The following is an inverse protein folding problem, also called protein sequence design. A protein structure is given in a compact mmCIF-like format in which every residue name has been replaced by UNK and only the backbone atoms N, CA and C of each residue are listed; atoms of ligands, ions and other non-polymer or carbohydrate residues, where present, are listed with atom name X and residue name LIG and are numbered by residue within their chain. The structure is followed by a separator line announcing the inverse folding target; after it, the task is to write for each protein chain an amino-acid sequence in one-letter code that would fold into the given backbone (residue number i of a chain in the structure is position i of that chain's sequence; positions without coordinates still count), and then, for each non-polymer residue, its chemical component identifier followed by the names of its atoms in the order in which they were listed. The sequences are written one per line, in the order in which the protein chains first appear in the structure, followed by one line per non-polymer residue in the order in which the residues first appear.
data_IF_948237699260
#
_entry.id   IF_948237699260
#
_cell.length_a   1.000
_cell.length_b   1.000
_cell.length_c   1.000
_cell.angle_alpha   90.00
_cell.angle_beta   90.00
_cell.angle_gamma   90.00
#
_symmetry.space_group_name_H-M   'P 1'
#
loop_
_entity.id
_entity.type
_entity.pdbx_description
1 polymer ?
#
# COMPACT_ATOMS: atom_id res chain seq x y z
N UNK A 1 29.18 3.55 7.32
CA UNK A 1 28.37 3.05 6.56
C UNK A 1 27.69 1.80 7.40
N UNK A 2 26.30 2.92 7.27
CA UNK A 2 25.20 1.51 7.99
C UNK A 2 24.93 0.03 7.48
N UNK A 3 25.18 -0.81 8.16
CA UNK A 3 24.38 -2.27 7.39
C UNK A 3 23.01 -1.90 7.30
N UNK A 4 22.85 -2.11 5.98
CA UNK A 4 21.37 -2.17 5.75
C UNK A 4 21.00 -3.44 6.43
N UNK A 5 19.70 -3.27 7.32
CA UNK A 5 19.31 -4.55 7.60
C UNK A 5 18.17 -5.48 6.51
N UNK A 6 18.94 -6.83 6.25
CA UNK A 6 18.04 -7.50 5.36
C UNK A 6 16.61 -7.02 4.96
N UNK A 7 16.14 -6.58 3.91
CA UNK A 7 14.75 -6.32 3.98
C UNK A 7 13.66 -8.02 3.74
N UNK A 8 14.50 -9.14 3.41
CA UNK A 8 14.01 -10.32 3.08
C UNK A 8 12.84 -10.78 3.83
N UNK A 9 13.15 -10.77 4.99
CA UNK A 9 12.22 -11.61 6.06
C UNK A 9 10.38 -10.54 6.31
N UNK A 10 10.70 -9.54 6.08
CA UNK A 10 9.05 -8.56 5.99
C UNK A 10 8.82 -8.33 4.62
N UNK A 11 9.22 -8.47 3.59
CA UNK A 11 8.87 -9.12 2.51
C UNK A 11 8.12 -10.71 2.27
N UNK A 12 8.90 -11.06 2.89
CA UNK A 12 7.96 -12.69 3.04
C UNK A 12 7.02 -12.72 4.04
N UNK A 13 6.88 -12.47 5.35
CA UNK A 13 5.91 -12.10 6.04
C UNK A 13 5.16 -11.67 5.38
N UNK A 14 5.07 -10.11 4.53
CA UNK A 14 3.88 -9.70 4.18
C UNK A 14 3.31 -10.99 3.32
N UNK A 15 4.25 -11.17 1.91
CA UNK A 15 3.58 -11.68 0.93
C UNK A 15 2.62 -12.95 1.69
N UNK A 16 3.59 -14.10 2.17
CA UNK A 16 3.26 -15.17 3.03
C UNK A 16 1.55 -14.98 3.86
N UNK A 17 1.81 -14.16 4.47
CA UNK A 17 -0.24 -13.53 5.04
C UNK A 17 -0.56 -13.49 4.23
N UNK A 18 -0.38 -12.49 3.07
CA UNK A 18 -1.62 -12.34 1.66
C UNK A 18 -1.53 -13.87 1.62
N UNK A 19 -0.77 -14.23 1.04
CA UNK A 19 -1.71 -15.31 0.39
C UNK A 19 -2.39 -16.39 1.29
N UNK A 20 -1.61 -16.62 2.29
CA UNK A 20 -2.37 -17.14 3.71
C UNK A 20 -4.07 -16.69 4.01
N UNK A 21 -3.76 -15.41 4.04
CA UNK A 21 -5.41 -14.52 4.01
C UNK A 21 -6.05 -15.26 2.81
N UNK A 22 -5.35 -14.86 1.45
CA UNK A 22 -5.73 -15.43 0.71
C UNK A 22 -6.24 -16.66 0.55
N UNK A 23 -5.95 -17.67 0.61
CA UNK A 23 -6.62 -19.28 0.93
C UNK A 23 -7.39 -19.44 1.85
N UNK A 24 -7.08 -18.86 3.26
CA UNK A 24 -8.43 -18.81 4.36
C UNK A 24 -9.84 -18.44 3.19
N UNK A 25 -9.83 -16.76 2.63
CA UNK A 25 -11.07 -16.38 1.97
C UNK A 25 -11.70 -17.29 0.89
N UNK A 26 -10.75 -18.07 0.57
CA UNK A 26 -11.20 -19.36 -0.69
C UNK A 26 -12.14 -20.24 -0.28
N UNK A 27 -11.36 -20.79 1.26
CA UNK A 27 -11.99 -21.58 2.28
C UNK A 27 -13.02 -21.27 2.67
N UNK A 28 -13.06 -20.53 3.34
CA UNK A 28 -14.50 -19.71 4.29
C UNK A 28 -15.60 -19.27 3.30
N UNK A 29 -15.28 -19.24 1.68
CA UNK A 29 -16.36 -19.11 0.73
C UNK A 29 -16.45 -20.44 0.44
N UNK A 30 -16.18 -21.41 0.01
CA UNK A 30 -16.55 -22.73 0.32
C UNK A 30 -16.03 -22.84 -1.39
N UNK A 31 -14.92 -22.43 -1.71
CA UNK A 31 -14.09 -22.43 -3.17
C UNK A 31 -14.87 -21.56 -4.04
N UNK A 32 -14.51 -21.69 -5.26
CA UNK A 32 -15.52 -21.79 -6.44
C UNK A 32 -15.48 -20.24 -6.18
N UNK A 33 -16.47 -19.40 -6.71
CA UNK A 33 -17.11 -18.00 -7.15
C UNK A 33 -16.44 -17.10 -5.93
N UNK A 34 -17.45 -17.46 -4.85
CA UNK A 34 -17.27 -16.67 -3.70
C UNK A 34 -16.40 -16.97 -3.00
N UNK A 35 -15.65 -17.90 -3.02
CA UNK A 35 -14.39 -18.49 -2.00
C UNK A 35 -12.87 -17.30 -2.75
N UNK A 36 -13.35 -17.52 -4.33
CA UNK A 36 -12.35 -16.17 -4.84
C UNK A 36 -12.39 -14.43 -4.47
N UNK A 37 -13.98 -14.54 -4.56
CA UNK A 37 -14.27 -12.80 -3.95
C UNK A 37 -13.74 -12.82 -2.69
N UNK A 38 -14.10 -13.64 -1.98
CA UNK A 38 -13.89 -13.73 -0.32
C UNK A 38 -12.15 -13.23 -0.10
N UNK A 39 -11.52 -14.14 -1.10
CA UNK A 39 -9.88 -13.98 -1.20
C UNK A 39 -9.96 -12.59 -1.85
N UNK A 40 -10.04 -12.50 -2.98
CA UNK A 40 -9.65 -10.61 -3.17
C UNK A 40 -10.08 -9.50 -2.36
N UNK A 41 -11.21 -9.81 -1.15
CA UNK A 41 -11.45 -8.87 -0.26
C UNK A 41 -10.62 -8.95 1.08
N UNK A 42 -10.12 -10.03 1.11
CA UNK A 42 -9.21 -9.73 2.34
C UNK A 42 -7.94 -9.45 2.20
N UNK A 43 -7.23 -10.39 0.99
CA UNK A 43 -5.98 -9.37 -0.11
C UNK A 43 -5.97 -7.98 0.21
N UNK A 44 -6.82 -7.16 -0.53
CA UNK A 44 -7.15 -5.90 -0.66
C UNK A 44 -6.99 -5.44 0.71
N UNK A 45 -7.73 -5.81 1.80
CA UNK A 45 -7.53 -5.42 2.99
C UNK A 45 -6.43 -5.22 3.81
N UNK A 46 -5.62 -6.73 3.63
CA UNK A 46 -4.36 -6.88 4.04
C UNK A 46 -3.30 -5.89 3.49
N UNK A 47 -3.22 -5.52 1.85
CA UNK A 47 -2.41 -4.75 1.51
C UNK A 47 -2.20 -3.27 1.64
N UNK A 48 -3.49 -2.90 1.83
CA UNK A 48 -3.46 -1.17 2.61
C UNK A 48 -3.56 -0.93 3.32
N UNK A 49 -3.39 -2.07 4.78
CA UNK A 49 -2.39 -2.43 6.15
C UNK A 49 -0.87 -1.79 5.77
N UNK A 50 -0.02 -2.44 4.82
CA UNK A 50 1.01 -1.99 4.57
C UNK A 50 1.54 -1.03 3.61
N UNK A 51 0.55 -0.59 3.03
CA UNK A 51 0.70 0.64 2.55
C UNK A 51 0.54 1.83 3.08
N UNK A 52 -0.52 2.07 3.89
CA UNK A 52 -0.32 2.63 4.56
C UNK A 52 0.94 2.49 6.08
N UNK A 53 1.26 1.78 6.17
CA UNK A 53 2.29 1.79 7.05
C UNK A 53 3.28 2.42 6.55
N UNK A 54 4.15 1.91 4.95
CA UNK A 54 4.97 2.59 4.80
C UNK A 54 4.97 3.71 4.20
N UNK A 55 4.06 4.33 3.79
CA UNK A 55 3.38 5.52 3.19
C UNK A 55 3.68 6.63 4.60
N UNK A 56 3.14 6.31 5.75
CA UNK A 56 2.74 7.16 6.77
C UNK A 56 4.73 7.29 7.31
N UNK A 57 5.45 5.98 7.46
CA UNK A 57 6.65 5.85 7.73
C UNK A 57 7.78 7.02 8.45
N UNK A 58 7.79 8.02 7.00
CA UNK A 58 8.55 9.33 7.56
C UNK A 58 7.30 10.50 8.50
N UNK A 59 6.38 10.22 7.93
CA UNK A 59 6.09 10.95 8.98
C UNK A 59 5.63 10.96 10.18
N UNK A 60 5.57 9.86 10.99
CA UNK A 60 5.15 9.08 11.97
C UNK A 60 6.71 9.47 12.61
N UNK A 61 8.08 9.22 12.06
CA UNK A 61 9.16 9.56 12.51
C UNK A 61 9.40 10.94 12.29
N UNK A 62 8.77 11.77 12.13
CA UNK A 62 9.20 13.34 12.46
C UNK A 62 8.03 13.94 13.14
N UNK A 63 7.18 13.19 13.14
CA UNK A 63 6.09 13.63 14.76
C UNK A 63 6.73 13.45 15.71
N UNK A 64 6.39 12.24 15.94
CA UNK A 64 6.74 11.16 17.13
C UNK A 64 8.06 10.65 16.89
N UNK A 65 9.88 11.03 17.45
CA UNK A 65 10.66 9.83 17.48
C UNK A 65 10.82 9.11 18.21
N UNK A 66 11.53 7.71 18.24
CA UNK A 66 11.59 7.09 19.28
C UNK A 66 10.85 5.81 18.84
N UNK A 67 11.18 4.80 19.54
CA UNK A 67 10.56 3.48 19.42
C UNK A 67 10.28 2.88 18.04
N UNK A 68 9.18 2.18 17.94
CA UNK A 68 8.78 1.43 16.67
C UNK A 68 8.56 2.38 15.59
N UNK A 69 8.48 3.31 15.50
CA UNK A 69 8.39 4.60 14.50
C UNK A 69 9.51 4.93 14.53
N UNK A 70 10.75 4.68 14.73
CA UNK A 70 11.77 4.74 14.00
C UNK A 70 12.01 3.35 13.28
N UNK A 71 11.95 2.29 14.06
CA UNK A 71 12.19 0.95 13.73
C UNK A 71 11.41 1.05 12.00
N UNK A 72 10.14 1.45 12.07
CA UNK A 72 9.43 1.63 10.59
C UNK A 72 10.12 2.23 9.48
N UNK A 73 10.71 3.32 10.08
CA UNK A 73 11.51 4.12 9.19
C UNK A 73 12.43 3.60 8.91
N UNK A 74 13.26 2.96 9.35
CA UNK A 74 14.98 2.41 8.97
C UNK A 74 13.76 1.33 7.86
N UNK A 75 13.28 0.41 8.62
CA UNK A 75 12.48 -0.92 7.58
C UNK A 75 11.47 -0.44 6.30
N UNK A 76 11.44 1.02 6.14
CA UNK A 76 10.46 1.29 5.35
C UNK A 76 10.82 1.09 3.84
N UNK A 77 12.01 0.80 3.38
CA UNK A 77 11.42 -0.34 2.28
C UNK A 77 11.10 -1.40 2.38
N UNK A 78 11.53 -2.29 2.83
CA UNK A 78 11.04 -3.44 3.27
C UNK A 78 9.57 -3.92 3.59
N UNK A 79 9.07 -2.55 4.10
CA UNK A 79 7.42 -2.44 4.24
C UNK A 79 6.95 -2.14 3.41
N UNK A 80 7.74 -1.64 2.32
CA UNK A 80 7.04 -1.04 0.82
C UNK A 80 6.83 -2.11 -0.37
N UNK A 81 7.93 -2.66 0.28
CA UNK A 81 8.26 -4.36 -1.08
C UNK A 81 7.14 -4.96 -0.28
N UNK A 82 6.87 -5.81 1.28
CA UNK A 82 6.08 -6.00 1.51
C UNK A 82 4.33 -5.62 1.04
N UNK A 83 4.55 -4.50 0.95
CA UNK A 83 3.07 -4.10 0.63
C UNK A 83 3.14 -4.22 -1.04
N UNK A 84 4.44 -4.28 -2.08
CA UNK A 84 4.27 -4.75 -3.47
C UNK A 84 4.01 -5.97 -3.48
N UNK A 85 4.61 -6.63 -2.66
CA UNK A 85 4.01 -8.23 -2.78
C UNK A 85 2.93 -8.68 -2.18
N UNK A 86 2.27 -8.04 -1.49
CA UNK A 86 1.02 -8.92 -0.79
C UNK A 86 0.03 -7.95 -1.82
N UNK A 87 0.27 -6.61 -2.43
CA UNK A 87 -0.82 -6.39 -3.53
C UNK A 87 -0.61 -7.32 -4.83
N UNK A 88 0.35 -7.76 -5.19
CA UNK A 88 0.42 -8.52 -6.18
C UNK A 88 -0.04 -10.09 -6.01
N UNK A 89 -0.18 -10.86 -4.85
CA UNK A 89 -0.54 -11.31 -4.28
C UNK A 89 -2.62 -11.15 -4.60
N UNK A 90 -2.92 -10.21 -4.00
CA UNK A 90 -4.22 -9.63 -4.45
C UNK A 90 -4.10 -9.60 -5.66
N UNK A 91 -3.36 -9.15 -6.92
CA UNK A 91 -4.17 -9.13 -8.37
C UNK A 91 -4.30 -10.54 -8.90
N UNK A 92 -3.29 -11.15 -7.91
CA UNK A 92 -3.87 -12.79 -8.65
C UNK A 92 -4.95 -13.14 -8.39
N UNK A 93 -5.63 -13.03 -7.41
CA UNK A 93 -6.84 -13.55 -6.47
C UNK A 93 -7.51 -12.64 -7.47
N UNK A 94 -7.66 -11.31 -7.40
CA UNK A 94 -8.32 -10.31 -8.34
C UNK A 94 -9.37 -10.42 -9.97
N UNK A 95 -7.26 -11.17 -10.55
CA UNK A 95 -7.62 -11.69 -11.98
C UNK A 95 -8.46 -12.60 -12.05
N UNK A 96 -8.05 -13.73 -11.05
CA UNK A 96 -8.74 -15.31 -10.62
C UNK A 96 -10.60 -15.22 -11.13
N UNK A 97 -10.80 -14.05 -10.06
CA UNK A 97 -11.88 -13.91 -10.12
C UNK A 97 -12.75 -13.23 -11.32
N UNK A 98 -12.01 -12.13 -12.31
CA UNK A 98 -12.82 -11.63 -13.56
C UNK A 98 -12.12 -13.00 -14.33
N UNK A 99 -10.89 -13.53 -14.66
CA UNK A 99 -10.61 -14.15 -15.82
C UNK A 99 -11.85 -15.34 -15.93
N UNK A 100 -11.13 -16.32 -14.17
CA UNK A 100 -12.06 -17.33 -14.16
C UNK A 100 -13.32 -17.52 -13.97
N UNK A 101 -13.85 -16.59 -13.22
CA UNK A 101 -14.96 -16.87 -12.35
C UNK A 101 -16.57 -15.57 -13.30
N UNK A 102 -15.78 -14.74 -14.03
CA UNK A 102 -16.49 -13.93 -14.28
C UNK A 102 -17.27 -12.90 -13.91
N UNK A 103 -16.32 -12.33 -12.70
CA UNK A 103 -16.85 -11.39 -11.64
C UNK A 103 -16.47 -10.19 -12.60
N UNK A 104 -17.98 -9.06 -12.68
CA UNK A 104 -18.39 -8.21 -13.46
C UNK A 104 -17.04 -6.87 -12.98
N UNK A 105 -16.03 -6.31 -13.60
CA UNK A 105 -15.59 -5.13 -12.70
C UNK A 105 -15.46 -3.68 -13.82
N UNK A 106 -15.68 -2.46 -13.40
CA UNK A 106 -16.34 -1.38 -14.71
C UNK A 106 -14.70 -1.16 -15.04
N UNK A 107 -14.97 -0.56 -16.35
CA UNK A 107 -13.91 0.43 -16.69
C UNK A 107 -12.67 1.02 -16.20
N UNK A 108 -13.28 1.63 -14.97
CA UNK A 108 -12.95 2.72 -13.63
C UNK A 108 -11.99 2.04 -12.91
N UNK A 109 -12.58 0.90 -12.41
CA UNK A 109 -11.70 -0.57 -11.89
C UNK A 109 -10.75 -1.09 -12.58
N UNK A 110 -10.59 -1.18 -13.50
CA UNK A 110 -9.80 -1.51 -14.85
C UNK A 110 -8.68 -0.84 -14.74
N UNK A 111 -9.23 0.24 -15.46
CA UNK A 111 -7.90 1.21 -15.48
C UNK A 111 -7.58 1.98 -14.59
N UNK A 112 -7.98 2.38 -13.77
CA UNK A 112 -7.30 3.19 -12.23
C UNK A 112 -6.73 1.94 -11.70
N UNK A 113 -7.05 0.85 -11.14
CA UNK A 113 -6.17 -0.37 -10.94
C UNK A 113 -5.43 -0.82 -11.52
N UNK A 114 -5.30 -0.86 -13.10
CA UNK A 114 -4.03 -1.31 -13.32
C UNK A 114 -2.96 0.16 -13.65
N UNK A 115 -3.75 1.26 -14.05
CA UNK A 115 -2.26 2.36 -13.37
C UNK A 115 -1.35 2.43 -12.25
N UNK A 116 -2.52 1.86 -10.71
CA UNK A 116 -2.04 1.34 -9.87
C UNK A 116 -1.16 0.81 -9.72
N UNK A 117 -1.29 -0.51 -10.44
CA UNK A 117 -0.19 -1.89 -10.57
C UNK A 117 1.14 -1.10 -11.20
N UNK A 118 1.08 -0.88 -12.26
CA UNK A 118 1.97 0.07 -13.12
C UNK A 118 2.85 0.74 -11.92
N UNK A 119 2.07 1.83 -10.79
CA UNK A 119 3.26 2.90 -10.34
C UNK A 119 3.72 1.99 -8.77
N UNK A 120 2.81 0.90 -8.61
CA UNK A 120 3.44 -0.56 -7.66
C UNK A 120 4.40 -1.09 -7.99
N UNK A 121 4.51 -1.37 -9.50
CA UNK A 121 5.68 -2.60 -10.06
C UNK A 121 6.81 -1.45 -10.17
N UNK A 122 6.76 -0.42 -10.61
CA UNK A 122 8.18 0.73 -11.10
C UNK A 122 8.62 1.08 -9.88
N UNK A 123 8.12 1.38 -8.52
CA UNK A 123 8.34 1.71 -7.32
C UNK A 123 9.38 0.27 -6.89
N UNK A 124 8.31 -1.15 -7.01
CA UNK A 124 9.22 -1.91 -6.48
C UNK A 124 10.71 -2.17 -7.40
N UNK A 125 10.24 -2.16 -8.28
CA UNK A 125 11.44 -2.48 -9.37
C UNK A 125 12.54 -1.36 -8.66
N UNK A 126 12.54 0.02 -8.65
CA UNK A 126 13.35 0.99 -8.36
C UNK A 126 13.19 1.07 -6.83
N UNK A 127 13.61 -0.04 -5.77
CA UNK A 127 13.45 0.03 -4.66
C UNK A 127 14.68 -0.49 -3.99
N UNK A 128 15.89 0.17 -4.99
CA UNK A 128 17.14 -0.42 -4.63
C UNK A 128 18.41 0.16 -4.61
N UNK A 129 19.83 0.44 -4.00
CA UNK A 129 20.35 1.60 -4.03
C UNK A 129 21.24 2.13 -5.50
N UNK A 130 20.71 1.01 -6.14
CA UNK A 130 21.54 1.30 -7.59
C UNK A 130 20.32 2.54 -8.28
N UNK A 131 19.05 2.23 -8.21
CA UNK A 131 17.71 2.86 -8.81
C UNK A 131 18.01 4.82 -8.22
N UNK A 132 18.14 4.03 -6.88
CA UNK A 132 18.28 5.84 -5.61
C UNK A 132 18.84 6.39 -6.90
N UNK A 133 20.47 6.08 -6.65
CA UNK A 133 22.21 7.05 -7.18
C UNK A 133 21.71 7.15 -8.37
N UNK A 134 20.89 6.45 -9.69
CA UNK A 134 21.25 6.55 -10.84
C UNK A 134 19.89 7.67 -11.33
N UNK A 135 18.78 7.19 -10.67
CA UNK A 135 17.17 8.33 -10.42
C UNK A 135 17.61 9.21 -9.81
N UNK A 136 18.20 10.03 -9.46
CA UNK A 136 18.24 10.72 -7.94
C UNK A 136 17.36 11.41 -7.27
N UNK A 137 16.97 12.60 -7.89
CA UNK A 137 15.46 13.48 -7.92
C UNK A 137 14.74 12.26 -8.51
N UNK A 138 14.56 11.75 -9.31
CA UNK A 138 13.12 11.29 -10.49
C UNK A 138 13.00 9.89 -9.42
N UNK A 139 14.40 9.28 -8.91
CA UNK A 139 13.19 8.49 -7.66
C UNK A 139 12.40 9.39 -6.83
N UNK A 140 12.79 10.12 -6.35
CA UNK A 140 11.97 10.43 -4.75
C UNK A 140 10.66 11.00 -5.85
N UNK A 141 10.57 11.84 -7.57
CA UNK A 141 9.26 12.20 -7.61
C UNK A 141 8.42 10.77 -8.01
N UNK A 142 9.15 9.57 -8.58
CA UNK A 142 8.70 8.95 -9.25
C UNK A 142 7.80 8.18 -7.61
N UNK A 143 8.65 7.69 -6.32
CA UNK A 143 7.75 7.05 -5.22
C UNK A 143 7.18 8.49 -4.63
N UNK A 144 6.99 9.72 -4.80
CA UNK A 144 6.22 10.88 -4.34
C UNK A 144 5.02 10.96 -4.78
N UNK A 145 4.87 10.68 -6.70
CA UNK A 145 3.43 10.73 -7.07
C UNK A 145 3.05 9.41 -7.24
N UNK A 146 3.50 7.97 -7.13
CA UNK A 146 3.60 7.10 -7.18
C UNK A 146 2.35 6.55 -5.92
N UNK A 147 2.65 7.44 -4.53
CA UNK A 147 2.51 6.88 -3.80
C UNK A 147 1.16 7.90 -3.49
N UNK A 148 0.72 8.70 -3.83
CA UNK A 148 -0.09 9.71 -4.08
C UNK A 148 -1.51 9.21 -4.62
N UNK A 149 -0.59 8.82 -6.06
CA UNK A 149 -1.66 8.04 -7.05
C UNK A 149 -2.47 6.84 -6.21
N UNK A 150 -1.56 5.86 -5.54
CA UNK A 150 -1.79 4.91 -5.10
C UNK A 150 -2.96 4.83 -3.83
N UNK A 151 -2.72 6.07 -3.39
CA UNK A 151 -3.54 6.37 -2.09
C UNK A 151 -4.64 6.86 -2.31
N UNK A 152 -4.96 7.78 -3.50
CA UNK A 152 -6.47 8.19 -4.55
C UNK A 152 -7.09 7.25 -5.08
N UNK A 153 -6.41 6.00 -5.50
CA UNK A 153 -6.80 4.48 -6.05
C UNK A 153 -7.62 3.98 -4.80
N UNK A 154 -6.87 3.74 -3.88
CA UNK A 154 -7.61 3.37 -2.62
C UNK A 154 -8.66 4.27 -1.68
N UNK A 155 -8.27 5.06 -2.08
CA UNK A 155 -9.66 6.15 -1.11
C UNK A 155 -10.37 6.27 -2.24
N UNK A 156 -10.77 6.29 -3.45
CA UNK A 156 -11.89 6.17 -4.31
C UNK A 156 -12.33 4.87 -4.23
N UNK A 157 -11.54 3.46 -4.14
CA UNK A 157 -12.07 1.96 -3.63
C UNK A 157 -12.90 2.09 -2.44
N UNK A 158 -12.21 2.43 -1.39
CA UNK A 158 -12.86 2.46 -0.10
C UNK A 158 -14.24 3.17 0.44
N UNK A 159 -14.18 4.44 -0.37
CA UNK A 159 -15.19 5.51 -0.39
C UNK A 159 -16.52 4.64 -1.28
N UNK A 160 -16.13 3.92 -2.24
CA UNK A 160 -17.79 3.10 -3.31
C UNK A 160 -17.66 2.17 -2.31
N UNK A 161 -17.10 1.44 -1.74
CA UNK A 161 -17.40 0.20 -0.42
C UNK A 161 -18.44 0.68 0.65
N UNK A 162 -18.53 2.45 1.02
CA UNK A 162 -19.77 3.09 1.94
C UNK A 162 -20.49 3.19 1.07
N UNK A 163 -20.74 3.85 -0.12
CA UNK A 163 -22.16 4.32 -1.38
C UNK A 163 -22.63 2.75 -1.32
N UNK A 164 -22.14 1.78 -1.57
CA UNK A 164 -22.46 0.18 -2.04
C UNK A 164 -22.68 -0.69 -0.46
N UNK A 165 -23.54 -0.32 0.19
CA UNK A 165 -23.93 -0.40 1.77
C UNK A 165 -22.54 -1.86 2.45
N UNK A 166 -21.28 -1.31 2.46
CA UNK A 166 -20.53 -1.85 2.93
C UNK A 166 -19.72 -0.96 3.71
N UNK A 167 -20.16 -0.21 5.15
CA UNK A 167 -19.47 0.49 5.40
C UNK A 167 -18.40 0.67 6.33
N UNK A 168 -18.24 -0.23 7.29
CA UNK A 168 -17.20 -0.71 7.96
C UNK A 168 -16.36 -1.10 7.29
N UNK A 169 -16.12 -1.72 6.03
CA UNK A 169 -15.21 -2.45 5.07
C UNK A 169 -14.59 -0.78 4.14
N UNK A 170 -15.59 0.22 3.72
CA UNK A 170 -15.18 1.28 3.43
C UNK A 170 -14.26 2.27 4.72
N UNK A 171 -14.95 2.17 5.94
CA UNK A 171 -14.55 3.17 6.99
C UNK A 171 -13.25 2.78 7.50
N UNK A 172 -12.80 1.04 7.19
CA UNK A 172 -11.44 0.80 7.82
C UNK A 172 -10.70 1.84 6.66
N UNK A 173 -10.66 0.94 5.32
CA UNK A 173 -9.84 1.62 4.42
C UNK A 173 -9.43 3.64 4.20
N UNK A 174 -10.50 3.51 4.69
CA UNK A 174 -10.33 5.42 4.59
C UNK A 174 -10.08 5.40 5.80
N UNK A 175 -10.14 4.98 6.66
CA UNK A 175 -9.19 5.80 8.08
C UNK A 175 -7.76 5.28 7.59
N UNK A 176 -7.45 4.57 7.46
CA UNK A 176 -5.83 4.35 6.79
C UNK A 176 -5.51 4.82 6.31
N UNK A 177 -5.58 4.90 5.07
CA UNK A 177 -4.98 6.04 4.00
C UNK A 177 -5.31 7.33 4.06
N UNK A 178 -6.78 7.67 4.88
CA UNK A 178 -6.49 9.16 5.11
C UNK A 178 -6.15 9.63 6.71
N UNK A 179 -5.56 8.60 7.22
CA UNK A 179 -4.67 8.93 8.55
C UNK A 179 -3.55 9.10 8.01
N UNK A 180 -2.61 8.37 7.18
CA UNK A 180 -1.49 7.83 6.83
C UNK A 180 -1.62 9.80 5.95
N UNK A 181 -2.18 10.12 5.24
CA UNK A 181 -2.70 11.62 4.25
C UNK A 181 -2.12 12.40 5.60
N UNK A 182 -2.93 12.40 6.96
CA UNK A 182 -3.28 13.59 7.63
C UNK A 182 -1.85 13.50 8.39
N UNK A 183 -1.27 12.11 8.53
CA UNK A 183 0.27 12.13 9.32
C UNK A 183 1.01 13.05 8.29
N UNK A 184 1.22 12.90 6.97
CA UNK A 184 1.55 13.32 6.17
C UNK A 184 2.03 14.93 6.17
N UNK A 185 0.03 15.23 6.08
CA UNK A 185 0.33 16.52 6.24
C UNK A 185 0.67 17.39 7.33
N UNK A 186 0.98 16.68 8.53
CA UNK A 186 0.92 17.46 9.50
C UNK A 186 2.55 17.80 10.02
N UNK A 187 2.98 16.49 9.52
CA UNK A 187 4.50 16.35 9.40
C UNK A 187 5.12 17.13 8.46
N UNK A 188 4.72 17.95 7.00
CA UNK A 188 5.31 19.13 6.54
C UNK A 188 4.91 20.18 7.15
N UNK A 189 3.34 20.56 7.23
CA UNK A 189 3.22 21.45 8.30
C UNK A 189 4.07 22.26 9.46
N UNK A 190 4.40 20.89 10.03
CA UNK A 190 5.43 21.05 11.31
C UNK A 190 6.58 21.37 10.68
N UNK A 191 7.24 20.86 9.67
CA UNK A 191 8.34 21.27 9.10
C UNK A 191 8.32 23.08 8.27
N UNK A 192 7.31 23.09 8.19
CA UNK A 192 7.50 24.59 7.24
C UNK A 192 7.28 25.60 8.49
N UNK A 193 6.54 25.70 9.57
CA UNK A 193 6.56 26.24 11.03
C UNK A 193 7.99 26.16 11.15
N UNK A 194 8.84 25.47 11.53
CA UNK A 194 10.45 25.02 12.06
C UNK A 194 11.49 25.91 10.66
N UNK A 195 10.91 26.57 10.01
CA UNK A 195 12.10 27.09 9.02
C UNK A 195 12.08 28.56 9.16
N UNK A 196 13.27 29.18 9.49
CA UNK A 196 13.14 30.91 9.70
C UNK A 196 12.89 31.47 8.51
N UNK A 197 11.72 32.53 9.10
CA UNK A 197 11.61 33.16 7.86
C UNK A 197 12.46 33.97 7.58
N UNK A 198 12.81 33.98 6.22
CA UNK A 198 14.01 34.83 5.15
C UNK A 198 14.05 36.20 5.51
N UNK A 199 15.13 36.83 6.28
CA UNK A 199 15.35 37.98 7.04
C UNK A 199 15.03 39.11 5.76
#
# INVERSE_FOLDING_TARGET
MARQKPTGPIIYLAAMAALLIGLTGVVLGDGGRDGVAAATAFTARWSVLWFAAAWSASALAKLWPGGWRTWLLFNRRGVGLGFAFAHFVHAVFFATAILVYGHAASMVTIIGGGAGYVFVALMALTSNDWSVRTLGANWKRLHSVGGIVIAGIFAFTYYGRITHQQPLVGSYGLALVGGAAALRIAALVRSAARQPKPA
#
